data_IF_515963704804
#
_entry.id   IF_515963704804
#
_cell.length_a   1.000
_cell.length_b   1.000
_cell.length_c   1.000
_cell.angle_alpha   90.00
_cell.angle_beta   90.00
_cell.angle_gamma   90.00
#
_symmetry.space_group_name_H-M   'P 1'
#
loop_
_entity.id
_entity.type
_entity.pdbx_description
1 polymer ?
#
# COMPACT_ATOMS: atom_id res chain seq x y z
N UNK A 1 10.41 -39.06 58.56
CA UNK A 1 10.63 -37.80 57.76
C UNK A 1 9.57 -37.50 56.70
N UNK A 2 9.17 -36.53 57.59
CA UNK A 2 8.22 -36.23 56.22
C UNK A 2 8.42 -35.04 55.28
N UNK A 3 8.39 -35.66 53.77
CA UNK A 3 8.11 -35.64 52.53
C UNK A 3 7.88 -34.28 52.54
N UNK A 4 8.77 -33.24 52.44
CA UNK A 4 7.37 -31.83 51.87
C UNK A 4 7.01 -31.75 50.44
N UNK A 5 6.11 -32.06 49.47
CA UNK A 5 5.56 -32.39 48.50
C UNK A 5 5.56 -30.02 48.30
N UNK A 6 6.21 -29.84 47.31
CA UNK A 6 6.80 -28.63 46.96
C UNK A 6 5.06 -28.45 45.43
N UNK A 7 4.14 -28.24 45.83
CA UNK A 7 3.33 -27.98 44.80
C UNK A 7 3.62 -26.50 43.86
N UNK A 8 4.24 -27.19 42.83
CA UNK A 8 4.61 -25.80 41.91
C UNK A 8 3.40 -25.53 41.00
N UNK A 9 2.94 -24.10 41.69
CA UNK A 9 2.01 -23.18 41.01
C UNK A 9 2.41 -22.79 39.51
N UNK A 10 2.03 -23.27 38.90
CA UNK A 10 2.04 -23.00 37.36
C UNK A 10 0.98 -21.49 37.51
N UNK A 11 2.10 -20.62 37.41
CA UNK A 11 1.20 -19.40 36.77
C UNK A 11 0.94 -19.34 35.76
N UNK A 12 -0.58 -19.60 35.26
CA UNK A 12 -0.67 -19.10 33.72
C UNK A 12 -0.39 -17.99 33.51
N UNK A 13 0.10 -16.86 32.70
CA UNK A 13 -0.13 -15.50 32.50
C UNK A 13 -0.54 -16.05 31.26
N UNK A 14 -1.56 -15.43 31.45
CA UNK A 14 -2.35 -14.92 30.74
C UNK A 14 -2.27 -14.06 30.28
N UNK A 15 -1.62 -13.72 28.92
CA UNK A 15 -1.29 -12.16 27.79
C UNK A 15 -1.99 -12.00 27.27
N UNK A 16 -2.76 -11.03 28.05
CA UNK A 16 -3.88 -10.02 27.72
C UNK A 16 -2.91 -9.17 26.44
N UNK A 17 -2.98 -9.46 25.04
CA UNK A 17 -2.99 -8.76 23.97
C UNK A 17 -3.89 -7.80 24.12
N UNK A 18 -3.49 -6.90 24.62
CA UNK A 18 -4.24 -5.40 24.87
C UNK A 18 -4.41 -5.12 23.31
N UNK A 19 -4.87 -5.21 22.38
CA UNK A 19 -5.14 -4.81 21.10
C UNK A 19 -5.62 -3.17 21.35
N UNK A 20 -4.43 -2.49 20.96
CA UNK A 20 -4.58 -0.99 21.03
C UNK A 20 -5.02 -0.38 19.79
N UNK A 21 -6.50 -0.61 19.85
CA UNK A 21 -7.11 0.12 18.47
C UNK A 21 -6.86 1.10 18.77
N UNK A 22 -5.42 1.62 17.52
CA UNK A 22 -5.56 2.96 17.39
C UNK A 22 -6.37 3.47 16.41
N UNK A 23 -6.93 4.56 16.90
CA UNK A 23 -8.13 5.34 16.40
C UNK A 23 -7.58 6.30 15.50
N UNK A 24 -7.06 5.62 14.33
CA UNK A 24 -6.62 6.72 13.22
C UNK A 24 -8.06 6.88 12.47
N UNK A 25 -8.55 8.47 12.06
CA UNK A 25 -9.70 8.84 11.69
C UNK A 25 -9.37 8.16 10.33
N UNK A 26 -10.75 7.70 10.12
CA UNK A 26 -10.59 6.34 8.94
C UNK A 26 -10.66 7.28 7.85
N UNK A 27 -9.07 7.29 7.34
CA UNK A 27 -8.71 7.04 5.52
C UNK A 27 -9.33 5.67 5.03
N UNK A 28 -10.60 6.07 4.04
CA UNK A 28 -11.06 5.10 3.19
C UNK A 28 -9.91 3.81 2.84
N UNK A 29 -9.05 2.94 3.94
CA UNK A 29 -8.14 1.69 3.39
C UNK A 29 -8.60 1.51 1.84
N UNK A 30 -8.07 1.93 1.20
CA UNK A 30 -8.67 1.10 -0.20
C UNK A 30 -7.73 -0.29 -0.36
N UNK A 31 -8.65 -1.10 -0.51
CA UNK A 31 -7.68 -2.43 -0.73
C UNK A 31 -6.73 -2.70 -1.50
N UNK A 32 -5.73 -3.41 -0.64
CA UNK A 32 -4.33 -3.92 -1.69
C UNK A 32 -5.09 -4.73 -2.95
N UNK A 33 -4.33 -4.23 -3.84
CA UNK A 33 -4.91 -4.12 -5.20
C UNK A 33 -4.03 -6.18 -5.83
N UNK A 34 -4.37 -6.89 -6.21
CA UNK A 34 -4.27 -7.99 -6.72
C UNK A 34 -3.62 -8.13 -7.62
N UNK A 35 -2.75 -9.16 -8.43
CA UNK A 35 -1.84 -8.91 -9.49
C UNK A 35 -2.99 -9.67 -10.87
N UNK A 36 -4.28 -10.18 -9.76
CA UNK A 36 -5.39 -10.63 -10.54
C UNK A 36 -6.42 -9.65 -10.64
N UNK A 37 -6.37 -8.77 -10.31
CA UNK A 37 -7.66 -7.10 -10.39
C UNK A 37 -6.43 -6.67 -11.33
N UNK A 38 -5.27 -6.36 -11.49
CA UNK A 38 -4.58 -5.34 -12.25
C UNK A 38 -5.19 -6.04 -13.67
N UNK A 39 -4.47 -7.81 -13.57
CA UNK A 39 -5.18 -8.26 -14.98
C UNK A 39 -6.74 -7.93 -15.73
N UNK A 40 -7.34 -7.62 -14.81
CA UNK A 40 -8.90 -6.89 -15.72
C UNK A 40 -8.63 -5.65 -16.00
N UNK A 41 -7.83 -4.63 -15.56
CA UNK A 41 -7.55 -3.06 -15.78
C UNK A 41 -7.32 -2.61 -17.56
N UNK A 42 -7.98 -1.68 -18.13
CA UNK A 42 -8.06 -1.20 -18.97
C UNK A 42 -6.55 -1.08 -19.50
N UNK A 43 -5.86 -1.48 -20.47
CA UNK A 43 -4.40 -0.40 -20.32
C UNK A 43 -4.70 1.12 -20.64
N UNK A 44 -3.38 2.08 -20.24
CA UNK A 44 -3.35 2.93 -19.38
C UNK A 44 -2.64 3.38 -18.94
N UNK A 45 -2.79 4.99 -18.60
CA UNK A 45 -2.12 5.29 -17.56
C UNK A 45 -2.64 6.18 -16.40
N UNK A 46 -2.75 6.10 -14.85
CA UNK A 46 -3.48 6.18 -14.29
C UNK A 46 -3.27 7.17 -12.99
N UNK A 47 -4.25 8.33 -12.51
CA UNK A 47 -3.24 9.36 -11.70
C UNK A 47 -4.17 8.81 -10.43
N UNK A 48 -3.29 8.76 -9.14
CA UNK A 48 -3.95 8.20 -7.87
C UNK A 48 -2.88 9.20 -6.57
N UNK A 49 -4.13 9.64 -5.53
CA UNK A 49 -3.14 10.35 -4.45
C UNK A 49 -3.98 9.72 -3.69
N UNK A 50 -2.85 10.02 -2.25
CA UNK A 50 -3.12 9.53 -0.75
C UNK A 50 -2.35 10.14 0.13
N UNK A 51 -3.18 10.51 1.13
CA UNK A 51 -2.59 11.25 2.09
C UNK A 51 -1.31 10.48 2.77
N UNK A 52 0.05 11.49 2.78
CA UNK A 52 1.04 11.40 3.89
C UNK A 52 0.95 11.93 5.23
N UNK A 53 0.11 10.99 6.43
CA UNK A 53 -0.16 11.32 7.57
C UNK A 53 0.98 10.63 8.88
N UNK A 54 1.82 11.50 9.33
CA UNK A 54 2.59 11.42 10.31
C UNK A 54 2.36 10.28 11.33
N UNK A 55 3.28 9.27 11.66
CA UNK A 55 2.46 8.24 13.04
C UNK A 55 3.24 9.40 14.47
N UNK A 56 3.49 8.62 15.42
CA UNK A 56 3.59 9.28 16.87
C UNK A 56 5.03 9.41 16.84
N UNK A 57 5.87 9.32 15.65
CA UNK A 57 7.15 9.23 15.94
C UNK A 57 7.43 10.23 14.93
N UNK A 58 7.14 10.74 14.39
CA UNK A 58 7.33 11.78 13.25
C UNK A 58 6.52 13.42 13.50
N UNK A 59 7.18 14.02 13.09
CA UNK A 59 5.98 15.49 13.32
C UNK A 59 6.67 16.30 11.92
N UNK A 60 5.72 16.25 11.33
CA UNK A 60 5.07 16.64 10.09
C UNK A 60 4.12 16.90 9.75
N UNK A 61 3.58 18.14 8.78
CA UNK A 61 2.12 18.65 8.73
C UNK A 61 1.61 17.60 7.85
N UNK A 62 0.31 17.06 6.98
CA UNK A 62 0.11 15.98 6.73
C UNK A 62 -0.26 16.47 5.14
N UNK A 63 0.04 16.16 3.84
CA UNK A 63 0.41 16.22 2.63
C UNK A 63 0.06 15.00 1.82
N UNK A 64 -0.50 16.02 0.83
CA UNK A 64 -1.57 14.86 -0.91
C UNK A 64 0.49 14.60 -1.11
N UNK A 65 0.17 12.97 -1.65
CA UNK A 65 0.94 12.06 -2.44
C UNK A 65 0.23 11.45 -3.43
N UNK A 66 0.85 12.05 -4.71
CA UNK A 66 -0.08 12.17 -6.23
C UNK A 66 1.28 11.10 -6.42
N UNK A 67 0.94 10.09 -7.39
CA UNK A 67 1.42 8.86 -8.81
C UNK A 67 0.74 8.73 -9.33
N UNK A 68 1.39 8.47 -10.84
CA UNK A 68 1.11 7.80 -11.97
C UNK A 68 1.46 6.30 -12.12
N UNK A 69 0.43 5.72 -12.42
CA UNK A 69 0.46 4.06 -12.87
C UNK A 69 0.13 3.35 -14.15
N UNK A 70 0.95 3.61 -14.82
CA UNK A 70 0.63 2.85 -16.81
C UNK A 70 0.60 1.40 -16.59
N UNK A 71 -0.67 0.77 -16.65
CA UNK A 71 -1.10 -0.32 -16.79
C UNK A 71 -0.78 -0.60 -18.18
N UNK A 72 -0.26 -1.96 -18.71
CA UNK A 72 -0.42 -2.69 -20.00
C UNK A 72 -0.56 -4.31 -19.63
N UNK A 73 -1.13 -5.07 -21.17
CA UNK A 73 -1.42 -5.98 -20.66
C UNK A 73 -1.51 -6.92 -19.53
N UNK A 74 -1.91 -6.21 -18.61
CA UNK A 74 -2.75 -6.58 -17.65
C UNK A 74 -1.90 -6.42 -16.37
N UNK A 75 -0.47 -5.65 -16.68
CA UNK A 75 0.80 -5.24 -15.67
C UNK A 75 1.11 -4.22 -15.43
N UNK A 76 1.57 -3.84 -13.93
CA UNK A 76 1.79 -2.36 -14.18
C UNK A 76 3.49 -2.30 -14.43
N UNK A 77 3.58 -1.40 -15.33
CA UNK A 77 4.71 -1.46 -16.27
C UNK A 77 5.45 -0.09 -15.98
N UNK A 78 4.97 1.14 -15.13
CA UNK A 78 5.78 1.79 -14.66
C UNK A 78 4.93 2.65 -13.49
N UNK A 79 5.61 3.35 -12.39
CA UNK A 79 5.24 4.30 -11.67
C UNK A 79 5.79 5.29 -11.58
N UNK A 80 5.18 6.56 -11.91
CA UNK A 80 6.54 8.00 -12.44
C UNK A 80 5.21 9.17 -11.82
N UNK A 81 6.30 10.33 -11.57
CA UNK A 81 5.24 11.23 -11.78
C UNK A 81 5.05 11.34 -9.67
N UNK A 82 5.66 10.97 -8.90
CA UNK A 82 5.70 10.94 -7.74
C UNK A 82 6.04 11.79 -6.98
N UNK A 83 5.09 12.66 -6.62
CA UNK A 83 5.25 13.58 -5.72
C UNK A 83 4.66 13.98 -4.79
N UNK A 84 4.73 14.91 -3.67
CA UNK A 84 3.84 15.44 -2.78
C UNK A 84 4.03 17.03 -2.47
N UNK A 85 2.79 17.39 -2.27
CA UNK A 85 2.87 18.85 -1.52
C UNK A 85 3.46 19.32 -0.04
N UNK A 86 3.72 18.62 0.53
CA UNK A 86 4.36 19.02 1.76
C UNK A 86 5.94 19.69 1.69
N UNK A 87 6.14 20.12 0.87
CA UNK A 87 7.47 20.99 0.73
C UNK A 87 8.85 20.05 0.21
N UNK A 88 9.41 20.83 0.21
CA UNK A 88 10.93 20.45 -0.13
C UNK A 88 12.12 18.89 0.58
N UNK A 89 11.21 19.30 2.56
CA UNK A 89 11.91 18.42 3.45
C UNK A 89 11.41 17.40 3.11
N UNK A 90 10.10 17.22 2.54
CA UNK A 90 9.56 15.78 2.20
C UNK A 90 10.38 15.39 1.51
N UNK A 91 10.60 15.74 -0.03
CA UNK A 91 11.07 15.22 -1.19
C UNK A 91 11.92 13.75 -0.90
N UNK A 92 12.90 13.91 0.21
CA UNK A 92 14.08 13.00 0.24
C UNK A 92 13.26 11.96 0.53
N UNK A 93 12.05 11.90 1.73
CA UNK A 93 11.92 10.68 2.20
C UNK A 93 10.74 10.19 1.23
N UNK A 94 9.87 10.86 0.44
CA UNK A 94 9.61 10.34 -0.95
C UNK A 94 10.01 9.33 -1.68
N UNK A 95 11.69 10.09 -1.92
CA UNK A 95 12.72 9.28 -2.99
C UNK A 95 13.14 8.57 -2.56
N UNK A 96 13.49 8.22 -0.98
CA UNK A 96 13.91 7.09 -0.27
C UNK A 96 12.88 5.82 -0.19
N UNK A 97 11.65 6.08 0.09
CA UNK A 97 10.24 5.17 -0.43
C UNK A 97 10.58 4.66 -1.24
N UNK A 98 9.91 5.54 -2.67
CA UNK A 98 10.14 4.80 -3.90
C UNK A 98 11.59 4.36 -3.93
N UNK A 99 12.66 4.63 -4.71
CA UNK A 99 13.39 4.28 -4.97
C UNK A 99 14.32 3.19 -3.91
N UNK A 100 14.03 3.25 -2.68
CA UNK A 100 14.71 2.35 -1.71
C UNK A 100 15.87 3.18 -1.22
N UNK A 101 16.88 2.63 -0.37
CA UNK A 101 18.15 2.66 0.31
C UNK A 101 19.03 0.98 -0.09
N UNK A 102 20.08 1.40 0.71
CA UNK A 102 21.57 0.59 0.65
C UNK A 102 20.58 -0.73 1.17
N UNK A 103 19.76 -0.87 2.33
CA UNK A 103 19.02 -1.24 3.06
C UNK A 103 17.51 -1.83 2.67
N UNK A 104 17.25 -1.33 2.18
CA UNK A 104 15.59 -1.80 1.90
C UNK A 104 15.38 -1.46 0.64
N UNK A 105 14.63 -2.32 -0.45
CA UNK A 105 14.03 -1.94 -1.54
C UNK A 105 13.15 -1.14 -1.59
N UNK A 106 12.96 -0.50 -2.59
CA UNK A 106 12.39 0.57 -2.84
C UNK A 106 10.57 0.33 -3.13
N UNK A 107 9.33 0.82 -2.66
CA UNK A 107 7.95 0.88 -2.54
C UNK A 107 7.76 0.46 -4.51
N UNK A 108 8.40 1.48 -4.97
CA UNK A 108 8.33 1.06 -6.96
C UNK A 108 8.71 -0.25 -7.33
N UNK A 109 10.14 -0.93 -7.15
CA UNK A 109 10.49 -1.95 -7.20
C UNK A 109 9.53 -3.69 -6.71
N UNK A 110 9.21 -2.94 -5.86
CA UNK A 110 8.35 -4.15 -4.93
C UNK A 110 6.83 -3.92 -5.86
N UNK A 111 6.47 -3.36 -6.17
CA UNK A 111 5.05 -3.43 -6.31
C UNK A 111 5.34 -3.78 -7.62
N UNK A 112 6.38 -3.17 -8.74
CA UNK A 112 6.13 -3.50 -10.35
C UNK A 112 6.99 -5.11 -9.93
N UNK A 113 7.71 -5.85 -9.28
CA UNK A 113 7.79 -7.27 -9.14
C UNK A 113 7.25 -8.10 -8.90
N UNK A 114 6.12 -7.85 -7.83
CA UNK A 114 4.49 -8.40 -7.78
C UNK A 114 3.86 -8.34 -8.36
N UNK A 115 3.80 -7.42 -9.56
CA UNK A 115 2.41 -6.64 -10.00
C UNK A 115 1.31 -6.65 -8.91
N UNK A 116 1.32 -6.52 -8.15
CA UNK A 116 0.75 -6.06 -6.83
C UNK A 116 0.85 -5.04 -5.86
N UNK A 117 -0.09 -4.93 -4.98
CA UNK A 117 0.31 -3.41 -3.95
C UNK A 117 0.19 -4.45 -2.85
N UNK A 118 0.06 -6.02 -2.29
CA UNK A 118 -0.24 -6.40 -1.24
C UNK A 118 1.11 -6.78 -0.92
N UNK A 119 1.76 -6.84 0.53
CA UNK A 119 2.74 -7.55 1.28
C UNK A 119 3.74 -6.65 0.95
N UNK A 120 3.34 -5.18 0.06
CA UNK A 120 4.79 -4.16 0.14
C UNK A 120 5.33 -4.10 1.30
N UNK A 121 6.61 -3.86 1.77
CA UNK A 121 7.55 -3.55 2.66
C UNK A 121 7.70 -2.11 2.73
N UNK A 122 7.55 -1.49 3.92
CA UNK A 122 7.86 0.31 4.00
C UNK A 122 9.49 0.25 4.00
N UNK A 123 9.94 1.12 3.46
CA UNK A 123 11.37 1.62 3.82
C UNK A 123 11.57 1.79 4.59
N UNK A 124 12.62 1.87 5.44
CA UNK A 124 13.43 2.00 6.52
C UNK A 124 13.26 3.52 7.00
N UNK A 125 12.44 4.10 8.10
CA UNK A 125 12.64 5.83 8.24
C UNK A 125 12.31 6.49 6.90
N UNK A 126 11.91 5.91 5.89
CA UNK A 126 10.38 6.40 5.14
C UNK A 126 8.93 6.02 5.53
N UNK A 127 8.66 5.04 6.55
CA UNK A 127 7.37 4.50 6.29
C UNK A 127 6.32 4.96 6.24
N UNK A 128 5.80 6.27 6.36
CA UNK A 128 5.28 6.85 6.52
C UNK A 128 5.01 7.38 4.96
N UNK A 129 5.90 7.85 4.32
CA UNK A 129 6.03 8.09 2.40
C UNK A 129 5.61 6.58 1.98
N UNK A 130 6.32 5.31 2.51
CA UNK A 130 6.05 4.46 1.45
C UNK A 130 4.64 3.86 1.38
N UNK A 131 3.85 4.12 2.41
CA UNK A 131 2.55 3.79 2.69
C UNK A 131 1.85 4.49 1.70
N UNK A 132 1.83 5.99 1.63
CA UNK A 132 1.16 6.97 0.91
C UNK A 132 1.75 6.64 -0.38
N UNK A 133 2.80 6.12 -0.55
CA UNK A 133 2.58 5.62 -2.20
C UNK A 133 2.29 4.41 -2.77
N UNK A 134 2.11 3.03 -1.74
CA UNK A 134 1.31 2.23 -2.27
C UNK A 134 -0.49 2.17 -2.32
N UNK A 135 -0.69 3.12 -1.38
CA UNK A 135 -1.89 3.25 -1.62
C UNK A 135 -2.51 4.77 -2.21
N UNK A 136 -1.48 5.24 -3.20
CA UNK A 136 -1.59 6.06 -3.93
C UNK A 136 -1.79 5.21 -5.35
N UNK A 137 -1.12 4.47 -5.52
CA UNK A 137 -1.37 3.11 -6.26
C UNK A 137 -2.29 2.54 -6.39
N UNK A 138 -2.58 2.30 -5.46
CA UNK A 138 -4.41 1.37 -5.08
C UNK A 138 -5.24 2.85 -5.64
N UNK A 139 -4.97 3.88 -5.60
CA UNK A 139 -6.31 4.69 -5.72
C UNK A 139 -6.51 5.13 -7.14
N UNK A 140 -5.46 5.05 -7.56
CA UNK A 140 -5.32 5.02 -9.20
C UNK A 140 -5.34 3.68 -9.81
N UNK A 141 -5.61 2.35 -9.34
CA UNK A 141 -5.64 1.60 -9.88
C UNK A 141 -7.46 1.31 -9.84
N UNK A 142 -8.26 1.98 -8.32
CA UNK A 142 -9.23 1.81 -8.06
C UNK A 142 -10.25 2.63 -9.12
N UNK A 143 -9.57 3.65 -9.69
CA UNK A 143 -10.06 4.53 -10.70
C UNK A 143 -10.01 4.18 -11.93
N UNK A 144 -9.50 3.31 -11.90
CA UNK A 144 -9.05 3.00 -13.60
C UNK A 144 -10.42 2.03 -14.15
N UNK A 145 -10.82 2.36 -15.46
CA UNK A 145 -11.58 1.19 -15.86
C UNK A 145 -11.14 -0.49 -16.08
N UNK A 146 -12.37 -1.07 -15.76
CA UNK A 146 -11.92 -2.49 -16.22
C UNK A 146 -12.49 -2.85 -17.87
N UNK A 147 -11.68 -4.09 -18.48
CA UNK A 147 -11.36 -4.69 -19.35
C UNK A 147 -13.30 -5.09 -19.41
N UNK A 148 -13.82 -4.82 -20.60
CA UNK A 148 -15.25 -4.93 -20.65
C UNK A 148 -15.35 -6.66 -21.18
N UNK A 149 -16.09 -7.18 -20.25
CA UNK A 149 -16.18 -8.49 -20.40
C UNK A 149 -17.07 -9.16 -21.65
N UNK A 150 -16.44 -9.09 -22.64
CA UNK A 150 -16.30 -9.28 -24.51
C UNK A 150 -17.15 -10.48 -24.78
N UNK A 151 -18.26 -10.60 -23.55
CA UNK A 151 -19.54 -11.73 -24.08
C UNK A 151 -20.61 -10.92 -24.24
N UNK A 152 -20.59 -9.53 -25.07
CA UNK A 152 -21.84 -9.03 -25.38
C UNK A 152 -22.00 -8.38 -26.34
N UNK A 153 -20.69 -8.80 -27.41
CA UNK A 153 -20.90 -8.32 -28.98
C UNK A 153 -21.59 -9.37 -30.00
N UNK A 154 -22.73 -9.30 -29.40
CA UNK A 154 -23.16 -10.62 -30.54
C UNK A 154 -24.15 -10.53 -31.14
N UNK A 155 -25.03 -9.20 -30.90
CA UNK A 155 -26.60 -8.68 -31.08
C UNK A 155 -26.03 -7.84 -32.64
N UNK A 156 -26.07 -8.15 -33.43
CA UNK A 156 -26.18 -7.86 -34.72
C UNK A 156 -28.03 -7.40 -34.75
N UNK A 157 -28.37 -6.53 -35.05
CA UNK A 157 -29.71 -6.25 -35.12
C UNK A 157 -30.06 -6.37 -36.97
N UNK A 158 -30.54 -7.41 -36.96
CA UNK A 158 -30.89 -7.62 -38.64
C UNK A 158 -32.61 -6.67 -38.73
N UNK A 159 -32.55 -5.91 -39.24
CA UNK A 159 -33.59 -5.16 -39.98
C UNK A 159 -33.30 -5.17 -41.44
#
# INVERSE_FOLDING_TARGET
MKKKEMKTKVMAVAMSTVMVASICPAIPAVAATSSTDIAKIQDGTYTGTAKCIPDEYEEFDPYDLTVKVTVANGTITSISDISGNGGSDNEKYISNAANGTKKSTGVVAQILSKNSTDAIDAVSRATCSSTAIWQAVDDALSKAPKKGNSKYNGITERY
#
